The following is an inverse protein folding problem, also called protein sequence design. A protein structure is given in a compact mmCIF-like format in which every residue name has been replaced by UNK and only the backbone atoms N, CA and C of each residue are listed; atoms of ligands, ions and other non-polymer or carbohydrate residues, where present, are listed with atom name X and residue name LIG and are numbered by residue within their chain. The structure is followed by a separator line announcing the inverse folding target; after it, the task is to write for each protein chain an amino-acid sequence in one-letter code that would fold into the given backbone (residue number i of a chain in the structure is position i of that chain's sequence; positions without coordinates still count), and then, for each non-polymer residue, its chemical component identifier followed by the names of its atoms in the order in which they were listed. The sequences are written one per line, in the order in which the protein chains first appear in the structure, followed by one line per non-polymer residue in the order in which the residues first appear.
data_IF_456844770873
#
_entry.id   IF_456844770873
#
_cell.length_a   1.000
_cell.length_b   1.000
_cell.length_c   1.000
_cell.angle_alpha   90.00
_cell.angle_beta   90.00
_cell.angle_gamma   90.00
#
_symmetry.space_group_name_H-M   'P 1'
#
loop_
_entity.id
_entity.type
_entity.pdbx_description
1 polymer ?
#
# COMPACT_ATOMS: atom_id res chain seq x y z
N UNK A 1 18.52 48.67 9.49
CA UNK A 1 19.52 47.91 9.46
C UNK A 1 18.97 46.88 8.60
N UNK A 2 20.31 46.63 7.55
CA UNK A 2 20.16 46.00 6.01
C UNK A 2 20.30 44.73 5.94
N UNK A 3 19.39 43.85 5.51
CA UNK A 3 20.15 42.62 5.24
C UNK A 3 20.09 42.28 3.73
N UNK A 4 20.87 41.56 3.26
CA UNK A 4 21.18 41.48 1.42
C UNK A 4 21.04 40.16 1.45
N UNK A 5 19.78 39.41 0.20
CA UNK A 5 19.33 38.64 -0.48
C UNK A 5 20.83 37.34 -0.53
N UNK A 6 20.68 36.62 0.07
CA UNK A 6 21.78 35.58 -0.31
C UNK A 6 21.64 35.00 -1.81
N UNK A 7 22.08 35.07 -3.02
CA UNK A 7 22.62 34.46 -4.44
C UNK A 7 22.61 32.81 -3.52
N UNK A 8 22.15 31.94 -4.23
CA UNK A 8 21.98 30.43 -4.38
C UNK A 8 22.33 30.37 -5.92
N UNK A 9 23.98 29.67 -6.22
CA UNK A 9 24.73 29.70 -7.09
C UNK A 9 23.61 28.05 -8.24
N UNK A 10 24.17 28.20 -9.16
CA UNK A 10 23.47 28.02 -10.65
C UNK A 10 24.63 26.76 -10.87
N UNK A 11 24.33 24.97 -10.73
CA UNK A 11 25.75 24.67 -11.19
C UNK A 11 25.95 24.09 -12.35
N UNK A 12 26.59 24.00 -12.96
CA UNK A 12 27.47 24.48 -14.58
C UNK A 12 27.18 23.19 -15.33
N UNK A 13 26.63 23.55 -16.75
CA UNK A 13 26.69 22.49 -17.57
C UNK A 13 28.19 21.61 -17.98
N UNK A 14 28.37 20.66 -17.11
CA UNK A 14 29.22 19.57 -18.17
C UNK A 14 28.87 19.58 -19.41
N UNK A 15 30.01 19.89 -20.42
CA UNK A 15 30.03 19.45 -22.02
C UNK A 15 30.79 17.93 -21.55
N UNK A 16 30.10 16.99 -21.86
CA UNK A 16 30.93 15.70 -22.48
C UNK A 16 30.44 15.55 -23.88
N UNK A 17 32.52 15.99 -24.52
CA UNK A 17 32.76 15.59 -25.96
C UNK A 17 32.82 13.90 -26.01
N UNK A 18 32.10 13.47 -26.47
CA UNK A 18 32.46 11.80 -26.51
C UNK A 18 32.60 11.41 -27.99
N UNK A 19 33.61 11.61 -28.65
CA UNK A 19 33.59 10.83 -29.96
C UNK A 19 33.74 9.55 -29.83
N UNK A 20 33.31 8.53 -30.12
CA UNK A 20 33.39 7.36 -30.28
C UNK A 20 32.33 6.48 -31.44
N UNK A 21 33.13 6.49 -32.28
CA UNK A 21 33.13 5.52 -33.51
C UNK A 21 31.89 4.63 -33.93
N UNK A 22 31.19 4.89 -34.71
CA UNK A 22 30.20 4.41 -35.99
C UNK A 22 30.72 2.81 -35.75
N UNK A 23 30.26 1.59 -35.32
CA UNK A 23 30.47 0.63 -36.24
C UNK A 23 30.24 0.57 -37.71
N UNK A 24 31.31 -0.41 -38.52
CA UNK A 24 30.65 -0.38 -40.02
C UNK A 24 29.46 -0.94 -40.57
N UNK A 25 28.79 -0.29 -41.31
CA UNK A 25 27.96 -1.22 -42.56
C UNK A 25 27.92 -2.18 -42.62
N UNK A 26 27.56 -3.48 -42.18
CA UNK A 26 27.51 -4.70 -42.61
C UNK A 26 26.92 -4.91 -44.31
N UNK A 27 27.95 -5.20 -44.92
CA UNK A 27 27.85 -5.10 -46.22
C UNK A 27 27.20 -6.87 -46.53
N UNK A 28 25.52 -6.97 -46.24
CA UNK A 28 25.59 -8.15 -47.06
C UNK A 28 25.36 -7.96 -48.37
N UNK A 29 25.52 -8.77 -49.05
CA UNK A 29 26.17 -8.93 -50.38
C UNK A 29 24.05 -9.09 -51.18
N UNK A 30 23.77 -8.12 -51.97
CA UNK A 30 22.84 -7.43 -52.45
C UNK A 30 22.67 -8.70 -53.51
N UNK A 31 22.16 -9.53 -53.28
CA UNK A 31 21.73 -10.83 -54.45
C UNK A 31 20.67 -9.95 -55.93
N UNK A 32 21.50 -9.50 -56.83
CA UNK A 32 20.68 -9.02 -58.30
C UNK A 32 20.12 -10.17 -58.78
N UNK A 33 18.78 -10.49 -58.65
CA UNK A 33 18.30 -11.59 -59.29
C UNK A 33 17.74 -10.77 -60.31
N UNK A 34 17.83 -10.73 -61.38
CA UNK A 34 17.79 -9.93 -62.95
C UNK A 34 16.29 -10.73 -63.66
N UNK A 35 15.35 -9.77 -63.02
CA UNK A 35 14.26 -10.19 -63.09
C UNK A 35 14.09 -8.86 -64.53
N UNK A 36 14.03 -9.74 -65.42
CA UNK A 36 13.53 -9.40 -66.79
C UNK A 36 12.55 -8.79 -66.59
N UNK A 37 12.30 -7.49 -66.58
CA UNK A 37 11.01 -6.50 -66.99
C UNK A 37 10.88 -6.58 -68.53
N UNK A 38 9.95 -7.08 -69.06
CA UNK A 38 9.02 -7.62 -70.13
C UNK A 38 8.41 -6.03 -69.78
N UNK A 39 8.75 -5.31 -71.14
CA UNK A 39 7.72 -3.76 -71.63
C UNK A 39 7.17 -4.48 -72.08
N UNK A 40 5.97 -5.68 -71.80
CA UNK A 40 4.62 -5.75 -72.17
C UNK A 40 3.83 -4.86 -71.99
N UNK A 41 3.29 -3.92 -72.24
CA UNK A 41 1.77 -4.14 -72.90
C UNK A 41 1.08 -3.21 -71.26
N UNK A 42 1.55 -2.03 -71.52
CA UNK A 42 1.06 -0.36 -70.38
C UNK A 42 -0.02 0.06 -71.56
N UNK A 43 -0.46 -0.63 -72.76
CA UNK A 43 -1.24 0.34 -73.47
C UNK A 43 -2.75 -0.58 -73.44
N UNK A 44 -3.11 -1.07 -72.16
CA UNK A 44 -4.48 -1.69 -72.31
C UNK A 44 -5.82 -1.33 -71.41
N UNK A 45 -6.43 -0.45 -72.18
CA UNK A 45 -7.85 0.35 -71.93
C UNK A 45 -7.87 1.22 -70.56
N UNK A 46 -8.05 2.03 -70.52
CA UNK A 46 -9.14 3.30 -70.20
C UNK A 46 -10.74 2.92 -70.39
N UNK A 47 -10.97 1.46 -69.47
CA UNK A 47 -12.37 1.34 -69.50
C UNK A 47 -12.59 1.31 -68.30
N UNK A 48 -13.53 2.36 -68.30
CA UNK A 48 -13.74 3.03 -67.01
C UNK A 48 -14.98 1.11 -66.10
N UNK A 49 -14.18 1.84 -64.82
CA UNK A 49 -14.87 0.39 -64.33
C UNK A 49 -16.20 0.10 -64.10
N UNK A 50 -16.24 -0.91 -64.40
CA UNK A 50 -17.93 -1.38 -64.77
C UNK A 50 -18.71 -1.08 -63.52
N UNK A 51 -20.13 -1.28 -63.27
CA UNK A 51 -21.55 -0.74 -62.43
C UNK A 51 -21.02 -2.09 -61.34
N UNK A 52 -20.81 -2.97 -61.81
CA UNK A 52 -21.18 -4.47 -60.90
C UNK A 52 -19.60 -4.25 -60.53
N UNK A 53 -18.44 -4.22 -60.89
CA UNK A 53 -17.21 -4.02 -60.28
C UNK A 53 -17.12 -2.72 -58.81
N UNK A 54 -17.67 -1.64 -59.31
CA UNK A 54 -17.62 -1.15 -58.02
C UNK A 54 -19.12 -1.24 -56.86
N UNK A 55 -19.97 -1.79 -57.23
CA UNK A 55 -21.27 -2.42 -56.30
C UNK A 55 -20.63 -3.79 -55.61
N UNK A 56 -19.67 -4.70 -56.10
CA UNK A 56 -19.00 -5.75 -55.78
C UNK A 56 -17.96 -5.15 -54.37
N UNK A 57 -16.89 -4.10 -54.97
CA UNK A 57 -16.12 -3.25 -53.67
C UNK A 57 -17.07 -2.60 -53.07
N UNK A 58 -18.02 -2.15 -52.83
CA UNK A 58 -18.66 -1.37 -52.22
C UNK A 58 -19.47 -2.49 -50.78
N UNK A 59 -20.06 -3.64 -50.94
CA UNK A 59 -20.56 -4.48 -50.70
C UNK A 59 -19.61 -5.03 -49.57
N UNK A 60 -18.31 -5.19 -50.36
CA UNK A 60 -17.18 -5.61 -49.37
C UNK A 60 -16.71 -5.11 -48.58
N UNK A 61 -16.16 -3.81 -48.71
CA UNK A 61 -15.97 -2.75 -48.14
C UNK A 61 -17.52 -2.66 -46.98
N UNK A 62 -18.71 -2.82 -46.98
CA UNK A 62 -19.30 -2.09 -45.90
C UNK A 62 -19.52 -3.75 -45.38
N UNK A 63 -19.32 -4.64 -45.61
CA UNK A 63 -19.04 -5.94 -44.84
C UNK A 63 -17.89 -5.83 -43.68
N UNK A 64 -16.58 -5.47 -43.91
CA UNK A 64 -15.95 -5.02 -43.13
C UNK A 64 -15.75 -3.62 -42.51
N UNK A 65 -16.57 -2.85 -42.86
CA UNK A 65 -16.78 -1.66 -42.11
C UNK A 65 -18.10 -2.22 -40.67
N UNK A 66 -18.94 -2.57 -40.79
CA UNK A 66 -19.68 -3.73 -39.74
C UNK A 66 -18.89 -4.45 -39.31
N UNK A 67 -17.79 -5.50 -39.49
CA UNK A 67 -17.04 -6.49 -38.21
C UNK A 67 -16.42 -5.34 -37.92
N UNK A 68 -15.61 -4.43 -38.25
CA UNK A 68 -15.06 -3.68 -37.59
C UNK A 68 -15.79 -3.27 -36.04
N UNK A 69 -17.14 -2.34 -36.76
CA UNK A 69 -17.75 -1.39 -35.71
C UNK A 69 -18.38 -3.23 -34.65
N UNK A 70 -18.36 -4.69 -34.77
CA UNK A 70 -18.86 -5.19 -33.80
C UNK A 70 -17.85 -5.97 -33.33
N UNK A 71 -16.64 -5.79 -33.70
CA UNK A 71 -15.32 -5.85 -32.70
C UNK A 71 -15.27 -4.74 -31.55
N UNK A 72 -15.27 -3.36 -31.93
CA UNK A 72 -15.31 -2.48 -31.12
C UNK A 72 -16.41 -2.65 -30.58
N UNK A 73 -17.45 -2.49 -30.74
CA UNK A 73 -18.42 -2.72 -29.42
C UNK A 73 -17.97 -4.00 -28.38
N UNK A 74 -17.68 -5.04 -29.19
CA UNK A 74 -16.92 -6.23 -28.23
C UNK A 74 -15.92 -5.77 -27.39
N UNK A 75 -15.09 -5.24 -27.84
CA UNK A 75 -13.91 -4.66 -26.66
C UNK A 75 -14.17 -3.19 -25.82
N UNK A 76 -15.70 -2.69 -26.00
CA UNK A 76 -15.93 -1.69 -25.38
C UNK A 76 -16.47 -2.09 -24.24
N UNK A 77 -17.85 -3.29 -24.86
CA UNK A 77 -18.37 -3.99 -23.64
C UNK A 77 -17.36 -4.87 -22.35
N UNK A 78 -16.25 -5.25 -22.72
CA UNK A 78 -15.20 -6.21 -21.97
C UNK A 78 -14.36 -4.97 -21.02
N UNK A 79 -14.54 -3.71 -21.60
CA UNK A 79 -13.85 -2.43 -20.49
C UNK A 79 -14.98 -1.83 -19.63
N UNK A 80 -16.06 -2.07 -20.30
CA UNK A 80 -17.77 -1.86 -19.28
C UNK A 80 -17.58 -2.73 -18.14
N UNK A 81 -17.92 -3.79 -18.06
CA UNK A 81 -17.31 -4.80 -17.08
C UNK A 81 -16.50 -5.15 -16.71
N UNK A 82 -15.21 -4.73 -16.93
CA UNK A 82 -14.05 -4.24 -16.49
C UNK A 82 -13.97 -3.31 -15.09
N UNK A 83 -14.54 -2.14 -16.27
CA UNK A 83 -14.72 -0.72 -14.70
C UNK A 83 -15.88 -1.04 -13.96
N UNK A 84 -17.16 -2.08 -14.19
CA UNK A 84 -18.02 -2.31 -13.21
C UNK A 84 -17.64 -3.29 -12.28
N UNK A 85 -16.62 -3.96 -12.68
CA UNK A 85 -16.15 -4.76 -11.41
C UNK A 85 -15.17 -4.04 -10.49
N UNK A 86 -14.51 -3.26 -11.19
CA UNK A 86 -13.65 -1.98 -10.07
C UNK A 86 -14.70 -1.16 -9.20
N UNK A 87 -15.71 -0.94 -10.07
CA UNK A 87 -16.26 0.09 -9.13
C UNK A 87 -17.01 -0.58 -8.37
N UNK A 88 -17.59 -1.86 -7.97
CA UNK A 88 -17.91 -2.58 -7.37
C UNK A 88 -16.95 -2.98 -6.26
N UNK A 89 -15.78 -3.52 -6.59
CA UNK A 89 -15.00 -3.63 -5.39
C UNK A 89 -14.18 -2.56 -4.51
N UNK A 90 -14.63 -1.19 -5.37
CA UNK A 90 -13.58 -0.02 -4.32
C UNK A 90 -15.12 0.06 -3.01
N UNK A 91 -16.43 -0.01 -3.96
CA UNK A 91 -17.53 0.27 -3.15
C UNK A 91 -17.60 -0.34 -1.77
N UNK A 92 -17.17 -1.57 -1.85
CA UNK A 92 -17.29 -3.39 -0.67
C UNK A 92 -16.08 -2.77 -0.27
N UNK A 93 -14.31 -2.31 -0.74
CA UNK A 93 -13.32 -1.81 0.20
C UNK A 93 -14.23 -0.44 1.17
N UNK A 94 -14.77 0.72 0.35
CA UNK A 94 -15.57 1.28 1.34
C UNK A 94 -16.24 1.60 2.35
N UNK A 95 -16.90 0.29 2.03
CA UNK A 95 -18.22 -0.11 3.12
C UNK A 95 -17.28 -0.77 4.14
N UNK A 96 -16.21 -1.31 3.80
CA UNK A 96 -15.53 -2.21 5.05
C UNK A 96 -14.66 -0.84 5.74
N UNK A 97 -14.18 -0.11 5.60
CA UNK A 97 -13.62 0.91 5.87
C UNK A 97 -14.13 1.42 7.12
N UNK A 98 -15.76 2.20 6.39
CA UNK A 98 -16.73 3.07 7.30
C UNK A 98 -17.19 1.90 8.36
N UNK A 99 -17.54 0.62 8.30
CA UNK A 99 -17.51 -0.18 9.35
C UNK A 99 -16.22 -0.21 10.29
N UNK A 100 -15.17 -0.54 10.03
CA UNK A 100 -14.24 -0.69 10.89
C UNK A 100 -13.92 0.60 11.46
N UNK A 101 -14.08 2.21 10.90
CA UNK A 101 -14.68 3.01 11.89
C UNK A 101 -15.69 3.43 12.59
N UNK A 102 -16.47 2.66 12.50
CA UNK A 102 -17.73 2.89 13.29
C UNK A 102 -17.81 2.11 14.37
N UNK A 103 -17.01 0.70 14.04
CA UNK A 103 -16.52 0.24 15.50
C UNK A 103 -15.47 0.51 16.14
N UNK A 104 -14.63 1.45 15.78
CA UNK A 104 -13.25 1.60 16.57
C UNK A 104 -14.34 3.29 17.29
N UNK A 105 -14.81 3.73 16.87
CA UNK A 105 -15.88 5.32 17.49
C UNK A 105 -16.93 4.36 18.69
N UNK A 106 -17.40 3.09 18.08
CA UNK A 106 -18.27 3.04 19.10
C UNK A 106 -17.18 2.33 20.66
N UNK A 107 -16.12 1.64 19.72
CA UNK A 107 -15.15 0.99 21.41
C UNK A 107 -14.57 2.25 22.25
N UNK A 108 -14.63 3.58 21.63
CA UNK A 108 -13.90 5.24 22.01
C UNK A 108 -15.10 5.18 23.25
N UNK A 109 -16.61 5.23 22.55
CA UNK A 109 -17.77 5.34 23.12
C UNK A 109 -17.80 4.91 24.66
N UNK A 110 -17.56 3.26 24.14
CA UNK A 110 -17.75 2.29 25.56
C UNK A 110 -16.76 2.34 26.31
N UNK A 111 -15.65 3.22 26.42
CA UNK A 111 -14.51 3.56 27.49
C UNK A 111 -14.42 4.57 28.29
N UNK A 112 -15.47 5.97 27.18
CA UNK A 112 -15.88 6.92 27.80
C UNK A 112 -17.44 6.66 28.95
N UNK A 113 -18.07 5.78 28.28
CA UNK A 113 -19.00 5.46 29.11
C UNK A 113 -18.86 4.76 30.40
N UNK A 114 -17.99 3.87 30.48
CA UNK A 114 -17.54 3.28 31.77
C UNK A 114 -16.40 4.65 32.57
N UNK A 115 -15.87 5.61 32.23
CA UNK A 115 -15.08 6.24 33.29
C UNK A 115 -16.09 7.70 33.34
N UNK A 116 -17.22 7.53 32.61
CA UNK A 116 -18.25 8.21 32.98
C UNK A 116 -19.01 7.45 34.50
N UNK A 117 -18.95 6.37 34.40
CA UNK A 117 -19.84 5.34 35.57
C UNK A 117 -18.80 5.38 36.84
N UNK A 118 -17.68 5.90 36.89
CA UNK A 118 -16.74 6.06 37.90
C UNK A 118 -16.90 7.30 38.65
N UNK A 119 -17.81 8.25 37.99
CA UNK A 119 -17.72 9.59 38.31
C UNK A 119 -18.18 9.72 39.49
N UNK A 120 -19.58 9.25 39.56
CA UNK A 120 -20.25 8.94 41.17
C UNK A 120 -19.89 8.84 42.32
N UNK A 121 -18.88 7.33 41.73
CA UNK A 121 -18.20 6.96 43.13
C UNK A 121 -16.66 8.13 43.72
N UNK A 122 -16.24 8.56 42.46
CA UNK A 122 -15.32 9.97 42.91
C UNK A 122 -15.66 10.74 43.83
N UNK A 123 -17.05 11.21 43.41
CA UNK A 123 -17.58 12.58 43.22
C UNK A 123 -17.93 12.46 45.39
N UNK A 124 -18.81 10.96 45.27
CA UNK A 124 -19.43 10.99 47.04
C UNK A 124 -17.30 10.77 48.25
N UNK A 125 -16.41 10.21 47.43
CA UNK A 125 -15.33 9.96 48.08
C UNK A 125 -14.86 11.41 48.15
N UNK A 126 -15.08 11.96 47.76
CA UNK A 126 -14.48 13.79 47.53
C UNK A 126 -15.46 14.46 48.46
N UNK A 127 -16.59 13.87 49.01
CA UNK A 127 -17.72 15.03 50.07
C UNK A 127 -17.93 14.35 50.94
N UNK A 128 -16.72 13.45 51.56
CA UNK A 128 -16.43 13.16 52.73
C UNK A 128 -15.84 14.57 53.27
N UNK A 129 -16.25 14.82 54.18
CA UNK A 129 -15.77 15.96 55.40
C UNK A 129 -14.87 14.81 56.03
N UNK A 130 -13.33 15.14 55.75
CA UNK A 130 -12.25 14.66 56.99
C UNK A 130 -12.75 14.98 58.35
N UNK A 131 -13.50 14.17 58.86
CA UNK A 131 -13.81 14.63 60.61
C UNK A 131 -12.83 14.30 61.24
N UNK A 132 -11.83 15.15 61.58
CA UNK A 132 -11.22 15.36 63.33
C UNK A 132 -11.61 14.29 63.99
N UNK A 133 -11.28 13.55 64.72
CA UNK A 133 -11.27 13.22 65.99
C UNK A 133 -9.96 12.49 66.61
N UNK A 134 -9.68 12.86 68.00
CA UNK A 134 -9.51 13.73 68.96
C UNK A 134 -8.65 13.14 69.84
N UNK A 135 -7.96 14.53 70.82
CA UNK A 135 -6.66 14.79 71.63
C UNK A 135 -6.81 13.91 72.65
N UNK A 136 -6.09 14.18 73.56
CA UNK A 136 -4.97 14.74 74.67
C UNK A 136 -4.03 14.81 75.09
N UNK A 137 -2.72 15.88 75.88
CA UNK A 137 -2.92 16.27 76.64
C UNK A 137 -1.77 17.60 76.72
N UNK A 138 -1.77 18.82 77.46
CA UNK A 138 -0.64 19.86 77.18
C UNK A 138 0.23 20.23 77.73
N UNK A 139 0.95 21.39 77.07
CA UNK A 139 1.81 21.76 77.67
C UNK A 139 2.34 23.47 76.91
N UNK A 140 1.81 24.40 77.35
CA UNK A 140 2.23 25.76 77.23
C UNK A 140 3.85 25.94 76.72
N UNK A 141 4.03 26.84 75.75
CA UNK A 141 5.12 27.26 75.83
C UNK A 141 5.38 28.09 74.34
N UNK A 142 5.37 29.38 74.24
CA UNK A 142 5.84 30.16 73.42
C UNK A 142 6.84 29.60 72.30
N UNK A 143 7.44 29.83 71.39
CA UNK A 143 8.47 30.12 70.48
C UNK A 143 8.18 29.75 69.03
N UNK A 144 8.64 30.55 68.27
CA UNK A 144 8.45 30.97 67.01
C UNK A 144 8.31 29.49 65.73
N UNK A 145 7.47 29.92 64.47
CA UNK A 145 7.49 29.20 63.97
C UNK A 145 9.17 28.53 62.96
N UNK A 146 9.98 28.06 63.20
CA UNK A 146 10.97 27.79 62.07
C UNK A 146 10.53 26.99 61.59
N UNK A 147 10.59 27.16 60.32
CA UNK A 147 10.37 26.40 58.90
C UNK A 147 11.40 25.27 58.72
N UNK A 148 10.58 23.72 59.06
CA UNK A 148 11.66 23.35 58.98
C UNK A 148 11.64 22.88 57.26
N UNK A 149 12.63 23.20 57.35
CA UNK A 149 12.85 22.76 55.66
C UNK A 149 13.21 21.17 55.59
N UNK A 150 12.04 20.39 55.14
CA UNK A 150 12.50 18.98 54.70
C UNK A 150 13.04 18.95 53.54
N UNK A 151 14.56 18.88 53.85
CA UNK A 151 15.45 18.65 52.69
C UNK A 151 15.45 17.08 52.07
N UNK A 152 14.55 17.25 50.94
CA UNK A 152 14.21 16.29 50.09
C UNK A 152 14.90 15.55 49.32
N UNK A 153 16.21 15.07 50.00
CA UNK A 153 17.57 14.88 49.35
C UNK A 153 17.00 13.62 47.78
N UNK A 154 16.05 13.94 47.83
CA UNK A 154 15.38 13.37 46.47
C UNK A 154 16.83 13.25 45.23
N UNK A 155 17.82 12.58 45.98
CA UNK A 155 18.58 12.07 44.59
C UNK A 155 18.25 11.28 43.23
N UNK A 156 18.87 11.67 42.20
CA UNK A 156 18.01 11.24 41.00
C UNK A 156 17.43 10.03 40.76
N UNK A 157 16.27 9.43 41.15
CA UNK A 157 15.47 8.17 41.07
C UNK A 157 15.75 7.98 39.85
N UNK A 158 17.49 7.43 39.74
CA UNK A 158 17.46 6.48 38.17
C UNK A 158 16.90 5.25 38.11
N UNK A 159 15.69 5.17 38.37
CA UNK A 159 14.32 4.32 38.23
C UNK A 159 15.39 3.39 36.85
N UNK A 160 15.55 2.63 37.14
CA UNK A 160 16.67 1.62 35.56
C UNK A 160 15.19 0.98 35.00
N UNK A 161 14.21 2.01 34.53
CA UNK A 161 13.33 1.79 33.48
C UNK A 161 14.50 1.03 32.23
N UNK A 162 14.77 -0.13 32.04
CA UNK A 162 14.83 -1.08 31.18
C UNK A 162 13.65 -0.61 30.17
N UNK A 163 13.81 0.60 29.08
CA UNK A 163 13.09 0.74 28.44
C UNK A 163 13.14 -0.53 27.42
N UNK A 164 12.19 -1.61 27.39
CA UNK A 164 12.22 -2.42 26.70
C UNK A 164 12.61 -2.52 25.28
N UNK A 165 13.98 -2.86 24.91
CA UNK A 165 14.64 -2.63 23.91
C UNK A 165 13.79 -2.72 22.30
N UNK A 166 12.90 -3.66 22.93
CA UNK A 166 12.13 -4.79 21.87
C UNK A 166 11.17 -3.51 21.48
N UNK A 167 10.79 -2.33 21.95
CA UNK A 167 9.93 -1.79 21.51
C UNK A 167 10.13 -0.49 20.88
N UNK A 168 11.37 0.02 20.58
CA UNK A 168 12.00 0.53 19.50
C UNK A 168 12.38 -0.14 18.47
N UNK A 169 12.49 -1.22 18.54
CA UNK A 169 12.61 -2.06 16.92
C UNK A 169 11.45 -2.54 16.28
N UNK A 170 10.50 -1.98 17.30
CA UNK A 170 9.33 -2.30 16.30
C UNK A 170 8.88 -1.02 15.69
N UNK A 171 8.88 0.15 16.51
CA UNK A 171 8.84 1.63 16.03
C UNK A 171 10.02 1.89 14.76
N UNK A 172 10.68 1.25 14.91
CA UNK A 172 11.60 1.63 13.23
C UNK A 172 10.98 0.77 12.11
N UNK A 173 10.93 -0.42 12.56
CA UNK A 173 9.89 -1.32 11.33
C UNK A 173 8.53 -1.00 11.25
N UNK A 174 7.64 0.26 11.65
CA UNK A 174 6.96 0.78 11.53
C UNK A 174 6.86 1.81 10.26
N UNK A 175 8.11 2.40 10.92
CA UNK A 175 8.39 3.99 10.12
C UNK A 175 9.27 3.12 8.72
N UNK A 176 9.71 2.40 8.50
CA UNK A 176 10.30 1.52 7.30
C UNK A 176 9.09 1.27 6.12
N UNK A 177 7.98 0.81 7.24
CA UNK A 177 6.96 0.09 6.33
C UNK A 177 6.35 1.40 5.88
N UNK A 178 5.75 2.34 6.63
CA UNK A 178 5.27 3.75 5.98
C UNK A 178 5.83 4.34 4.95
N UNK A 179 7.27 4.44 5.24
CA UNK A 179 8.25 4.59 4.38
C UNK A 179 8.35 3.77 2.77
N UNK A 180 7.66 2.57 2.82
CA UNK A 180 7.96 1.63 1.65
C UNK A 180 6.54 1.88 0.88
N UNK A 181 5.23 2.30 1.75
CA UNK A 181 3.64 2.60 1.34
C UNK A 181 4.41 3.64 0.16
N UNK A 182 4.76 4.62 0.47
CA UNK A 182 4.90 5.69 -0.03
C UNK A 182 5.44 5.80 -1.06
N UNK A 183 6.71 5.17 -1.40
CA UNK A 183 7.51 4.79 -2.27
C UNK A 183 6.55 4.19 -3.48
N UNK A 184 5.86 3.30 -3.03
CA UNK A 184 4.50 2.31 -3.33
C UNK A 184 3.93 2.87 -4.41
N UNK A 185 3.18 4.32 -3.79
CA UNK A 185 2.36 4.69 -4.24
C UNK A 185 3.26 5.84 -5.47
N UNK A 186 3.86 6.14 -5.06
CA UNK A 186 4.79 7.49 -6.63
C UNK A 186 5.42 6.13 -7.17
N UNK A 187 5.66 4.93 -7.33
CA UNK A 187 5.83 4.68 -8.05
C UNK A 187 5.00 3.87 -8.60
N UNK A 188 3.69 3.43 -8.34
CA UNK A 188 2.48 3.64 -9.21
C UNK A 188 1.89 4.93 -9.99
N UNK A 189 2.01 5.72 -9.21
CA UNK A 189 2.41 7.22 -10.31
C UNK A 189 3.04 7.07 -11.44
N UNK A 190 4.21 7.27 -11.07
CA UNK A 190 4.85 6.92 -11.77
C UNK A 190 4.76 6.02 -13.23
N UNK A 191 4.41 4.53 -13.11
CA UNK A 191 4.06 4.23 -14.10
C UNK A 191 2.94 4.20 -14.46
N UNK A 192 1.95 5.04 -13.90
CA UNK A 192 0.95 5.74 -14.52
C UNK A 192 1.36 6.50 -15.88
N UNK A 193 1.78 7.53 -14.92
CA UNK A 193 2.87 8.71 -16.14
C UNK A 193 3.37 8.18 -17.30
N UNK A 194 4.46 6.89 -16.88
CA UNK A 194 4.85 6.48 -18.29
C UNK A 194 3.96 5.87 -19.43
N UNK A 195 2.73 4.89 -18.93
CA UNK A 195 1.74 4.61 -19.51
C UNK A 195 1.30 5.50 -20.44
N UNK A 196 0.62 7.01 -20.30
CA UNK A 196 0.00 7.91 -20.62
C UNK A 196 0.89 8.35 -21.29
N UNK A 197 2.55 8.39 -21.19
CA UNK A 197 3.21 8.99 -22.09
C UNK A 197 3.66 8.14 -23.36
N UNK A 198 3.52 6.94 -23.04
CA UNK A 198 3.25 5.53 -23.98
C UNK A 198 2.57 5.80 -25.21
N UNK A 199 1.23 5.71 -24.44
CA UNK A 199 -0.06 6.24 -25.56
C UNK A 199 0.14 7.27 -26.27
N UNK A 200 0.50 8.37 -25.82
CA UNK A 200 0.30 9.67 -26.49
C UNK A 200 1.45 9.44 -27.68
N UNK A 201 2.42 8.83 -27.32
CA UNK A 201 3.72 8.77 -28.49
C UNK A 201 3.74 8.00 -29.20
N UNK A 202 2.52 6.83 -28.85
CA UNK A 202 2.21 5.52 -30.10
C UNK A 202 1.28 6.38 -31.16
N UNK A 203 0.11 7.01 -30.37
CA UNK A 203 -0.32 7.90 -31.60
C UNK A 203 0.37 8.98 -32.49
N UNK A 204 1.48 9.30 -32.39
CA UNK A 204 2.70 10.03 -33.33
C UNK A 204 3.23 8.96 -33.70
N UNK A 205 3.28 7.86 -33.46
CA UNK A 205 4.13 6.77 -34.29
C UNK A 205 3.53 6.55 -35.34
N UNK A 206 2.04 6.27 -35.90
CA UNK A 206 1.80 6.77 -37.30
C UNK A 206 2.17 7.42 -38.39
N UNK A 207 2.77 9.31 -37.76
CA UNK A 207 2.79 9.93 -38.62
C UNK A 207 4.84 10.24 -38.82
N UNK A 208 5.18 9.72 -37.50
CA UNK A 208 6.61 10.20 -37.38
C UNK A 208 7.47 8.29 -37.18
N UNK A 209 7.76 7.65 -38.00
CA UNK A 209 8.55 6.32 -37.41
C UNK A 209 9.63 6.42 -36.83
N UNK A 210 10.51 6.86 -36.66
CA UNK A 210 11.52 8.30 -35.87
C UNK A 210 11.04 7.85 -34.74
N UNK A 211 9.77 8.14 -34.15
CA UNK A 211 9.76 8.16 -32.62
C UNK A 211 9.43 6.71 -31.71
N UNK A 212 10.12 5.37 -33.00
CA UNK A 212 9.93 4.36 -32.08
C UNK A 212 10.34 3.31 -31.19
N UNK A 213 11.34 4.68 -30.89
CA UNK A 213 12.99 4.39 -30.17
C UNK A 213 12.55 4.83 -29.34
N UNK A 214 11.57 6.07 -29.21
CA UNK A 214 11.29 6.49 -27.70
C UNK A 214 10.32 5.81 -27.07
N UNK A 215 9.35 4.93 -27.98
CA UNK A 215 8.72 4.50 -27.26
C UNK A 215 9.16 2.85 -26.84
N UNK A 216 9.84 2.43 -27.42
CA UNK A 216 10.97 1.68 -26.83
C UNK A 216 11.55 2.32 -24.80
N UNK A 217 12.16 2.89 -25.65
CA UNK A 217 12.87 3.54 -24.53
C UNK A 217 11.52 3.82 -22.83
N UNK A 218 10.39 4.27 -23.39
CA UNK A 218 9.20 4.24 -22.33
C UNK A 218 8.66 3.08 -21.92
N UNK A 219 9.34 2.11 -22.53
CA UNK A 219 8.57 0.55 -22.19
C UNK A 219 9.45 -0.15 -21.59
N UNK A 220 10.90 0.37 -21.12
CA UNK A 220 11.61 -0.65 -21.10
C UNK A 220 11.74 0.27 -18.97
N UNK A 221 11.38 1.69 -19.33
CA UNK A 221 11.41 2.39 -18.05
C UNK A 221 10.17 1.85 -17.45
N UNK A 222 8.94 1.43 -18.23
CA UNK A 222 7.71 0.86 -17.36
C UNK A 222 7.68 0.03 -16.51
N UNK A 223 9.11 -1.20 -17.57
CA UNK A 223 9.44 -2.59 -16.80
C UNK A 223 10.25 -2.32 -15.67
N UNK A 224 10.91 -1.34 -15.56
CA UNK A 224 11.78 -0.89 -14.46
C UNK A 224 11.24 -1.06 -13.11
N UNK A 225 9.88 0.30 -13.46
CA UNK A 225 9.10 0.57 -12.79
C UNK A 225 8.32 -0.60 -11.97
N UNK A 226 7.97 -1.20 -12.72
CA UNK A 226 6.92 -2.78 -12.40
C UNK A 226 8.06 -3.47 -11.56
N UNK A 227 9.38 -3.77 -11.73
CA UNK A 227 10.79 -4.52 -11.00
C UNK A 227 10.43 -3.99 -9.46
N UNK A 228 10.74 -2.41 -9.43
CA UNK A 228 10.61 -1.97 -8.35
C UNK A 228 9.48 -2.07 -7.32
N UNK A 229 8.30 -1.94 -8.31
CA UNK A 229 7.40 -2.40 -7.62
C UNK A 229 7.09 -3.70 -6.80
N UNK A 230 7.33 -4.64 -7.37
CA UNK A 230 7.47 -5.67 -6.72
C UNK A 230 8.52 -6.19 -5.48
N UNK A 231 9.78 -5.30 -5.59
CA UNK A 231 10.51 -4.89 -4.41
C UNK A 231 10.07 -4.66 -3.29
N UNK A 232 8.96 -3.44 -3.69
CA UNK A 232 8.68 -2.66 -2.59
C UNK A 232 7.75 -3.27 -1.93
N UNK A 233 6.95 -4.01 -2.99
CA UNK A 233 5.50 -5.35 -2.06
C UNK A 233 6.40 -6.31 -1.51
N UNK A 234 7.52 -7.36 -2.23
CA UNK A 234 8.06 -8.02 -0.62
C UNK A 234 8.78 -7.51 0.13
N UNK A 235 9.60 -6.05 0.00
CA UNK A 235 9.76 -5.52 1.27
C UNK A 235 8.96 -4.79 2.55
N UNK A 236 7.97 -5.09 1.80
CA UNK A 236 6.42 -4.45 2.90
C UNK A 236 5.95 -5.86 3.22
N UNK A 237 5.87 -7.02 2.98
CA UNK A 237 5.83 -8.03 3.28
C UNK A 237 6.40 -8.48 4.24
N UNK A 238 8.34 -8.52 3.86
CA UNK A 238 9.15 -8.88 5.14
C UNK A 238 9.06 -8.22 6.27
N UNK A 239 8.71 -6.83 5.97
CA UNK A 239 8.64 -5.52 7.29
C UNK A 239 7.14 -6.25 8.29
N UNK A 240 6.33 -6.98 7.25
CA UNK A 240 5.04 -7.70 8.38
C UNK A 240 5.48 -8.58 8.43
N UNK A 241 5.93 -9.23 8.17
CA UNK A 241 6.44 -11.07 8.70
C UNK A 241 7.79 -10.60 10.05
N UNK A 242 8.43 -9.39 9.84
CA UNK A 242 8.90 -9.28 11.44
C UNK A 242 8.34 -8.74 12.70
N UNK A 243 7.22 -7.60 12.41
CA UNK A 243 6.00 -7.05 13.28
C UNK A 243 5.39 -8.58 13.77
N UNK A 244 4.97 -9.27 12.72
CA UNK A 244 4.01 -10.96 13.48
C UNK A 244 5.04 -11.49 14.35
N UNK A 245 6.33 -11.56 14.05
CA UNK A 245 7.33 -12.21 14.81
C UNK A 245 7.37 -12.07 16.19
N UNK A 246 7.64 -10.50 15.86
CA UNK A 246 8.46 -9.92 16.86
C UNK A 246 6.99 -10.06 18.41
N UNK A 247 6.06 -9.88 17.74
CA UNK A 247 4.30 -9.90 18.46
C UNK A 247 4.30 -11.69 19.18
N UNK A 248 4.69 -12.18 18.35
CA UNK A 248 4.96 -13.63 18.54
C UNK A 248 5.87 -13.97 19.68
N UNK A 249 7.35 -13.36 19.48
CA UNK A 249 7.93 -13.70 20.46
C UNK A 249 8.02 -12.69 22.36
N UNK A 250 7.01 -11.92 21.79
CA UNK A 250 6.53 -11.17 23.18
C UNK A 250 5.66 -12.00 23.75
N UNK A 251 4.61 -12.74 22.85
CA UNK A 251 3.62 -13.31 23.58
C UNK A 251 3.86 -14.83 24.25
N UNK A 252 5.53 -15.30 23.83
CA UNK A 252 5.88 -16.43 23.96
C UNK A 252 6.66 -16.63 25.75
N UNK A 253 7.16 -14.74 25.88
CA UNK A 253 8.02 -14.32 27.03
C UNK A 253 6.50 -14.77 28.02
N UNK A 254 5.38 -14.01 27.19
CA UNK A 254 4.90 -13.40 28.61
C UNK A 254 4.13 -15.02 28.98
N UNK A 255 4.06 -16.00 28.48
CA UNK A 255 3.65 -17.51 28.78
C UNK A 255 4.50 -18.52 29.36
N UNK A 256 5.66 -18.01 29.59
CA UNK A 256 6.98 -18.50 30.52
C UNK A 256 7.01 -18.65 31.72
N UNK A 257 6.49 -16.83 31.53
CA UNK A 257 7.21 -16.06 32.86
C UNK A 257 5.84 -16.30 34.20
N UNK A 258 4.70 -17.16 33.74
CA UNK A 258 4.15 -17.59 34.95
C UNK A 258 3.81 -19.15 35.70
N UNK A 259 5.38 -19.47 35.49
CA UNK A 259 5.37 -20.82 35.33
C UNK A 259 6.40 -21.06 36.78
N UNK A 260 6.56 -19.92 37.44
CA UNK A 260 7.33 -20.57 38.68
C UNK A 260 6.64 -20.12 40.10
N UNK A 261 6.11 -20.86 40.91
CA UNK A 261 5.72 -20.68 42.92
C UNK A 261 3.99 -21.05 42.36
N UNK A 262 3.25 -21.99 42.25
CA UNK A 262 2.26 -22.16 43.40
C UNK A 262 1.82 -23.58 43.56
N UNK A 263 1.60 -23.66 44.92
CA UNK A 263 1.94 -25.29 45.67
C UNK A 263 0.47 -25.81 45.33
N UNK A 264 0.92 -27.10 44.94
CA UNK A 264 0.18 -28.57 45.46
C UNK A 264 -1.10 -27.97 46.25
N UNK A 265 -2.83 -27.33 45.83
CA UNK A 265 -3.35 -28.21 46.69
C UNK A 265 -4.54 -28.70 46.11
N UNK A 266 -4.89 -30.23 46.06
CA UNK A 266 -6.08 -30.50 45.77
C UNK A 266 -7.40 -30.04 46.00
N UNK A 267 -8.53 -29.98 44.99
CA UNK A 267 -10.07 -29.76 45.13
C UNK A 267 -10.28 -30.04 43.65
N UNK A 268 -10.92 -31.62 43.73
CA UNK A 268 -11.84 -31.57 42.89
C UNK A 268 -12.97 -30.94 41.05
N UNK A 269 -12.96 -31.57 40.41
CA UNK A 269 -13.44 -30.75 39.09
C UNK A 269 -14.79 -30.86 39.15
N UNK A 270 -15.32 -29.66 39.35
CA UNK A 270 -17.14 -29.51 38.90
C UNK A 270 -17.02 -29.24 36.93
N UNK A 271 -17.81 -30.06 36.61
CA UNK A 271 -17.92 -30.22 35.12
C UNK A 271 -18.91 -28.83 34.40
N UNK A 272 -17.55 -27.69 34.20
CA UNK A 272 -18.23 -26.34 33.64
C UNK A 272 -17.97 -26.75 31.83
N UNK A 273 -19.28 -26.25 31.20
CA UNK A 273 -19.80 -26.39 30.30
C UNK A 273 -19.12 -25.28 29.74
N UNK A 274 -17.89 -24.36 29.20
CA UNK A 274 -17.76 -23.31 28.12
C UNK A 274 -16.31 -23.74 27.46
N UNK A 275 -16.50 -24.58 26.80
CA UNK A 275 -15.72 -24.90 25.52
C UNK A 275 -16.12 -25.17 24.03
N UNK A 276 -17.51 -25.07 23.86
CA UNK A 276 -18.19 -25.07 22.43
C UNK A 276 -17.54 -24.12 21.49
N UNK A 277 -17.47 -22.91 21.82
CA UNK A 277 -17.12 -21.44 21.06
C UNK A 277 -16.20 -21.35 20.25
N UNK A 278 -14.96 -22.05 20.99
CA UNK A 278 -13.44 -21.88 19.52
C UNK A 278 -13.47 -22.80 19.09
N UNK A 279 -14.07 -23.88 19.09
CA UNK A 279 -14.50 -25.13 17.15
C UNK A 279 -14.79 -24.68 16.64
N UNK A 280 -15.91 -23.44 17.11
CA UNK A 280 -16.48 -23.39 15.85
C UNK A 280 -15.97 -21.82 14.89
N UNK A 281 -14.96 -21.40 15.49
CA UNK A 281 -14.36 -20.15 14.71
C UNK A 281 -13.07 -20.53 14.08
N UNK A 282 -12.95 -22.20 13.81
CA UNK A 282 -11.59 -22.58 13.64
C UNK A 282 -11.59 -23.04 12.16
N UNK A 283 -13.09 -23.56 11.96
CA UNK A 283 -13.33 -24.13 10.47
C UNK A 283 -14.19 -22.82 9.54
N UNK A 284 -15.15 -21.65 10.20
CA UNK A 284 -14.97 -20.73 9.93
C UNK A 284 -13.64 -19.86 9.07
N UNK A 285 -12.60 -20.25 9.97
CA UNK A 285 -11.56 -19.35 9.14
C UNK A 285 -10.49 -20.18 8.30
N UNK A 286 -11.07 -21.46 8.35
CA UNK A 286 -10.09 -22.30 7.34
C UNK A 286 -11.01 -22.05 6.15
N UNK A 287 -12.35 -22.13 5.90
CA UNK A 287 -13.49 -21.74 5.08
C UNK A 287 -12.90 -20.60 3.89
N UNK A 288 -12.86 -19.62 4.92
CA UNK A 288 -12.29 -18.30 4.92
C UNK A 288 -10.96 -17.97 3.63
N UNK A 289 -10.12 -18.93 4.17
CA UNK A 289 -8.74 -19.07 3.93
C UNK A 289 -8.60 -19.68 2.51
N UNK A 290 -9.39 -20.78 2.84
CA UNK A 290 -9.46 -21.39 1.17
C UNK A 290 -10.09 -20.65 0.41
N UNK A 291 -11.70 -19.91 0.39
CA UNK A 291 -12.00 -18.74 -0.58
C UNK A 291 -10.86 -18.14 -1.15
N UNK A 292 -10.16 -17.48 0.00
CA UNK A 292 -9.05 -16.34 -1.14
C UNK A 292 -8.11 -16.66 -1.80
N UNK A 293 -7.86 -18.03 -1.32
CA UNK A 293 -6.41 -18.96 -1.79
C UNK A 293 -7.38 -19.04 -3.24
N UNK A 294 -8.34 -19.38 -3.74
CA UNK A 294 -9.10 -19.98 -5.20
C UNK A 294 -9.21 -18.73 -6.01
N UNK A 295 -9.89 -16.88 -5.16
CA UNK A 295 -10.06 -15.89 -5.75
C UNK A 295 -8.66 -15.99 -6.11
N UNK A 296 -7.35 -15.40 -5.33
CA UNK A 296 -6.10 -15.15 -5.89
C UNK A 296 -5.93 -15.76 -7.25
N UNK A 297 -5.93 -17.45 -6.74
CA UNK A 297 -5.55 -17.96 -8.00
C UNK A 297 -6.41 -17.92 -9.61
N UNK A 298 -7.54 -17.52 -9.37
CA UNK A 298 -8.49 -16.85 -10.64
C UNK A 298 -7.91 -15.56 -10.89
N UNK A 299 -7.25 -14.72 -10.16
CA UNK A 299 -6.85 -13.32 -10.50
C UNK A 299 -5.50 -13.66 -10.88
N UNK A 300 -4.68 -14.49 -10.93
CA UNK A 300 -3.29 -14.95 -11.41
C UNK A 300 -3.45 -15.51 -13.03
N UNK A 301 -4.72 -16.15 -13.25
CA UNK A 301 -5.14 -16.87 -14.32
C UNK A 301 -5.51 -16.04 -15.19
N UNK A 302 -6.17 -14.73 -15.24
CA UNK A 302 -6.89 -13.70 -16.09
C UNK A 302 -5.41 -12.77 -16.37
#
# INVERSE_FOLDING_TARGET
MSSSPSSVAVPGKKKIAGKRQLPPPDRTPVQSTSAKRKKGDFLRGDSLPTQSFVRRRLTKFSKKVRQEIEEAKSLINKHVDELERQVNQLRDETEVKHRFEEMDTNRRLDRLEKKLSVLPEIKETLNLPKTTSTQPAPQEGREQPEEDVIDFDLGPYEEGLKTDESHHDDEKIQEELRLQNRLLTKNSHEMFVIQHRIEETEKKLDHDPKVKHRVDELKIEKRRLREEEVELKNKIEDLKRQLRHNWEKRQEKGRRGSSTRRERHHSTPGPSHSLTVAAEYRDLLSIFFSYISVLFFLLYLC
#
